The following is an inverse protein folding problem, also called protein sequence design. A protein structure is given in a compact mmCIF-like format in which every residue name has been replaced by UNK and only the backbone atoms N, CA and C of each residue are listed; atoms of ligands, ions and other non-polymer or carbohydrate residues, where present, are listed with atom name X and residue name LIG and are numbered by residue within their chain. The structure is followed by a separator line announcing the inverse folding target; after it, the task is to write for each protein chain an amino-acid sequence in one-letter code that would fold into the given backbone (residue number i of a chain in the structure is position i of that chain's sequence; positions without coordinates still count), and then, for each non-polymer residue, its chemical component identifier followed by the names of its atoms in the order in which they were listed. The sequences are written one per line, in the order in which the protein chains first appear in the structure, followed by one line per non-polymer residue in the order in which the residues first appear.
data_IF_064459200560
#
_entry.id   IF_064459200560
#
_cell.length_a   1.000
_cell.length_b   1.000
_cell.length_c   1.000
_cell.angle_alpha   90.00
_cell.angle_beta   90.00
_cell.angle_gamma   90.00
#
_symmetry.space_group_name_H-M   'P 1'
#
loop_
_entity.id
_entity.type
_entity.pdbx_description
1 polymer ?
#
# COMPACT_ATOMS: atom_id res chain seq x y z
N UNK A 1 9.18 -10.56 14.95
CA UNK A 1 9.42 -11.17 13.60
C UNK A 1 9.04 -12.07 13.21
N UNK A 2 8.30 -12.51 11.93
CA UNK A 2 8.01 -13.95 11.64
C UNK A 2 9.10 -14.81 11.59
N UNK A 3 9.29 -15.92 12.24
CA UNK A 3 10.42 -16.66 12.07
C UNK A 3 10.11 -17.84 10.78
N UNK A 4 11.31 -17.34 9.74
CA UNK A 4 11.26 -18.20 8.17
C UNK A 4 12.14 -19.81 8.32
N UNK A 5 12.06 -20.41 10.00
CA UNK A 5 12.86 -21.43 10.11
C UNK A 5 12.03 -22.47 8.75
N UNK A 6 11.03 -22.25 8.32
CA UNK A 6 10.26 -23.35 7.43
C UNK A 6 10.91 -23.57 6.16
N UNK A 7 11.35 -22.55 6.19
CA UNK A 7 11.95 -22.23 5.00
C UNK A 7 13.25 -22.58 4.78
N UNK A 8 13.79 -22.61 5.43
CA UNK A 8 15.23 -22.63 5.70
C UNK A 8 16.09 -23.91 5.16
N UNK A 9 15.14 -25.07 4.63
CA UNK A 9 15.35 -26.31 3.97
C UNK A 9 14.93 -26.19 2.07
N UNK A 10 14.47 -24.92 1.58
CA UNK A 10 14.30 -24.70 0.68
C UNK A 10 15.48 -23.87 -0.06
N UNK A 11 15.30 -24.44 -1.67
CA UNK A 11 16.17 -23.31 -2.39
C UNK A 11 15.88 -22.30 -2.33
N UNK A 12 17.24 -21.55 -2.51
CA UNK A 12 17.00 -19.46 -2.13
C UNK A 12 17.81 -18.77 -2.54
N UNK A 13 17.56 -18.00 -3.41
CA UNK A 13 18.24 -17.08 -4.36
C UNK A 13 18.41 -15.50 -3.66
N UNK A 14 19.33 -14.75 -3.53
CA UNK A 14 21.00 -15.71 -3.54
C UNK A 14 21.37 -16.93 -2.38
N UNK A 15 22.04 -17.56 -3.23
CA UNK A 15 22.33 -19.15 -2.22
C UNK A 15 23.16 -18.50 -0.79
N UNK A 16 23.64 -17.73 -0.85
CA UNK A 16 24.33 -17.00 0.43
C UNK A 16 23.42 -16.80 1.48
N UNK A 17 22.13 -16.61 1.24
CA UNK A 17 21.34 -16.93 2.33
C UNK A 17 20.63 -17.74 2.72
N UNK A 18 20.74 -19.06 1.91
CA UNK A 18 20.28 -20.56 1.79
C UNK A 18 20.09 -21.07 3.54
N UNK A 19 19.53 -21.28 3.70
CA UNK A 19 19.54 -21.67 5.55
C UNK A 19 19.62 -20.63 6.78
N UNK A 20 19.70 -19.39 6.59
CA UNK A 20 19.74 -18.50 7.14
C UNK A 20 19.17 -17.41 7.00
N UNK A 21 17.87 -17.65 6.86
CA UNK A 21 17.00 -16.48 5.88
C UNK A 21 16.74 -15.53 7.60
N UNK A 22 16.37 -16.19 8.91
CA UNK A 22 16.40 -15.27 9.59
C UNK A 22 17.40 -14.21 10.61
N UNK A 23 18.19 -14.26 9.95
CA UNK A 23 19.82 -13.92 10.38
C UNK A 23 20.15 -12.77 9.19
N UNK A 24 20.02 -13.10 7.80
CA UNK A 24 20.69 -12.38 6.73
C UNK A 24 20.03 -10.59 6.80
N UNK A 25 19.37 -10.31 7.58
CA UNK A 25 19.02 -8.43 8.07
C UNK A 25 20.42 -8.33 8.66
N UNK A 26 20.77 -9.36 9.15
CA UNK A 26 22.50 -8.86 10.12
C UNK A 26 23.71 -8.98 9.60
N UNK A 27 23.61 -9.69 8.32
CA UNK A 27 24.52 -10.07 7.61
C UNK A 27 24.84 -8.86 6.16
N UNK A 28 23.96 -8.55 5.78
CA UNK A 28 23.47 -7.50 4.66
C UNK A 28 22.87 -6.62 4.79
N UNK A 29 23.51 -5.53 4.35
CA UNK A 29 23.25 -4.05 4.44
C UNK A 29 22.16 -3.50 3.04
N UNK A 30 20.99 -2.88 3.21
CA UNK A 30 20.35 -3.09 1.82
C UNK A 30 21.00 -1.88 1.49
N UNK A 31 20.94 -1.86 -0.04
CA UNK A 31 21.06 -0.73 -1.19
C UNK A 31 19.94 -1.08 -2.49
N UNK A 32 19.06 -0.12 -2.84
CA UNK A 32 18.67 0.03 -4.04
C UNK A 32 18.22 -0.72 -4.40
N UNK A 33 17.64 -1.84 -4.09
CA UNK A 33 17.07 -3.30 -4.45
C UNK A 33 18.12 -4.68 -4.79
N UNK A 34 19.14 -4.06 -3.55
CA UNK A 34 20.16 -5.29 -3.61
C UNK A 34 20.50 -4.95 -2.10
N UNK A 35 21.21 -6.34 -1.95
CA UNK A 35 22.22 -6.13 -0.54
C UNK A 35 23.55 -6.09 -0.75
N UNK A 36 24.10 -5.89 0.51
CA UNK A 36 25.34 -5.63 0.39
C UNK A 36 26.15 -6.20 1.55
N UNK A 37 26.92 -7.93 2.07
CA UNK A 37 27.27 -8.41 2.63
C UNK A 37 28.70 -7.31 3.54
N UNK A 38 28.06 -6.92 4.60
CA UNK A 38 28.63 -6.19 5.53
C UNK A 38 29.98 -6.45 5.99
N UNK A 39 30.65 -7.98 5.86
CA UNK A 39 32.22 -7.91 6.11
C UNK A 39 33.16 -8.22 4.48
N UNK A 40 32.26 -8.76 3.54
CA UNK A 40 33.51 -9.52 2.06
C UNK A 40 32.74 -7.89 1.13
N UNK A 41 31.66 -6.27 1.81
CA UNK A 41 31.23 -6.08 1.09
C UNK A 41 30.91 -6.36 -0.57
N UNK A 42 30.72 -7.54 -0.70
CA UNK A 42 30.12 -8.65 -1.74
C UNK A 42 28.80 -7.93 -2.13
N UNK A 43 28.30 -7.23 -3.21
CA UNK A 43 27.37 -6.82 -3.66
C UNK A 43 26.16 -8.39 -4.37
N UNK A 44 24.94 -8.45 -3.79
CA UNK A 44 24.12 -9.58 -4.14
C UNK A 44 22.80 -8.44 -4.79
N UNK A 45 22.70 -9.01 -6.13
CA UNK A 45 22.55 -8.29 -6.98
C UNK A 45 21.11 -9.01 -7.56
N UNK A 46 19.98 -8.66 -7.55
CA UNK A 46 18.33 -9.59 -7.83
C UNK A 46 18.39 -8.94 -9.03
N UNK A 47 18.11 -9.69 -10.33
CA UNK A 47 17.72 -9.44 -11.97
C UNK A 47 16.50 -9.82 -11.56
N UNK A 48 15.33 -8.46 -11.93
CA UNK A 48 14.05 -9.07 -12.35
C UNK A 48 13.31 -9.94 -12.93
N UNK A 49 14.38 -9.62 -14.35
CA UNK A 49 14.03 -10.30 -15.81
C UNK A 49 14.69 -11.53 -15.68
N UNK A 50 15.45 -12.46 -14.65
CA UNK A 50 15.96 -13.63 -14.53
C UNK A 50 15.04 -14.91 -14.45
N UNK A 51 14.95 -16.01 -15.25
CA UNK A 51 14.30 -17.22 -14.36
C UNK A 51 15.12 -17.44 -13.32
N UNK A 52 14.06 -17.87 -12.33
CA UNK A 52 14.56 -18.40 -11.22
C UNK A 52 14.07 -19.86 -10.79
N UNK A 53 14.86 -20.98 -10.94
CA UNK A 53 14.46 -22.00 -10.16
C UNK A 53 14.26 -22.05 -9.00
N UNK A 54 14.93 -21.38 -8.04
CA UNK A 54 14.76 -21.45 -6.45
C UNK A 54 13.31 -20.95 -5.97
N UNK A 55 13.20 -22.02 -4.49
CA UNK A 55 11.22 -21.80 -4.44
C UNK A 55 11.39 -20.86 -3.21
N UNK A 56 12.74 -19.98 -3.30
CA UNK A 56 12.67 -18.79 -2.34
C UNK A 56 13.35 -17.33 -2.90
N UNK A 57 12.97 -16.55 -3.44
CA UNK A 57 13.21 -15.41 -3.83
C UNK A 57 13.63 -14.29 -2.68
N UNK A 58 14.81 -13.77 -2.28
CA UNK A 58 15.71 -13.24 -1.21
C UNK A 58 15.94 -11.44 -2.34
N UNK A 59 15.04 -10.74 -1.81
CA UNK A 59 15.45 -9.19 -2.79
C UNK A 59 14.79 -8.33 -1.87
N UNK A 60 15.46 -7.19 -1.37
CA UNK A 60 15.08 -5.99 -0.70
C UNK A 60 14.00 -5.11 -0.45
N UNK A 61 14.21 -5.21 -2.33
CA UNK A 61 12.71 -3.70 -2.92
C UNK A 61 12.99 -3.84 -3.88
N UNK A 62 11.73 -3.88 -4.88
CA UNK A 62 11.38 -4.12 -5.99
C UNK A 62 10.46 -2.80 -6.46
N UNK A 63 11.49 -1.31 -7.15
CA UNK A 63 11.17 -0.54 -7.75
C UNK A 63 10.43 -0.34 -9.16
N UNK A 64 10.62 -1.50 -9.53
CA UNK A 64 10.11 -1.28 -10.94
C UNK A 64 8.65 -2.44 -11.14
N UNK A 65 8.30 -2.34 -10.14
CA UNK A 65 7.16 -3.36 -10.34
C UNK A 65 5.63 -2.77 -11.00
N UNK A 66 5.42 -2.08 -10.50
CA UNK A 66 4.66 -0.88 -10.62
C UNK A 66 3.12 -1.63 -10.81
N UNK A 67 2.89 -1.42 -12.70
CA UNK A 67 1.06 -1.70 -12.24
C UNK A 67 1.21 -3.73 -13.09
N UNK A 68 2.73 -4.16 -13.18
CA UNK A 68 2.56 -5.72 -12.36
C UNK A 68 2.72 -6.18 -11.54
N UNK A 69 3.11 -5.21 -10.02
CA UNK A 69 2.79 -5.96 -9.12
C UNK A 69 1.10 -6.55 -8.56
N UNK A 70 0.45 -6.17 -9.38
CA UNK A 70 -1.16 -6.34 -8.80
C UNK A 70 -1.17 -7.74 -9.52
N UNK A 71 -0.53 -8.38 -9.96
CA UNK A 71 -0.30 -10.01 -10.71
C UNK A 71 0.38 -10.90 -9.37
N UNK A 72 1.15 -10.18 -8.00
CA UNK A 72 1.93 -10.84 -7.29
C UNK A 72 0.34 -11.09 -6.11
N UNK A 73 -0.61 -10.41 -6.25
CA UNK A 73 -2.09 -10.93 -5.33
C UNK A 73 -2.79 -11.98 -6.21
N UNK A 74 -2.70 -12.30 -6.79
CA UNK A 74 -3.51 -12.82 -7.72
C UNK A 74 -3.71 -14.18 -7.06
N UNK A 75 -2.51 -14.68 -6.42
CA UNK A 75 -2.41 -15.96 -5.36
C UNK A 75 -2.98 -15.83 -3.88
N UNK A 76 -3.09 -14.33 -3.85
CA UNK A 76 -3.46 -14.34 -2.40
C UNK A 76 -4.98 -14.22 -1.79
N UNK A 77 -5.18 -14.51 -0.71
CA UNK A 77 -6.43 -14.21 -0.01
C UNK A 77 -6.08 -13.51 1.44
N UNK A 78 -6.75 -12.89 1.49
CA UNK A 78 -6.79 -12.25 3.12
C UNK A 78 -7.79 -13.30 4.03
N UNK A 79 -6.79 -12.89 5.25
CA UNK A 79 -7.38 -14.24 6.41
C UNK A 79 -9.44 -13.78 6.78
N UNK A 80 -9.53 -14.81 7.42
CA UNK A 80 -11.19 -14.31 7.92
C UNK A 80 -11.63 -12.93 8.17
N UNK A 81 -10.63 -12.74 9.16
CA UNK A 81 -10.35 -11.76 10.31
C UNK A 81 -10.43 -10.37 9.52
N UNK A 82 -9.02 -10.49 9.20
CA UNK A 82 -9.34 -9.19 7.95
C UNK A 82 -10.10 -8.96 6.79
N UNK A 83 -11.17 -9.75 6.17
CA UNK A 83 -11.76 -9.78 4.95
C UNK A 83 -13.25 -9.36 6.36
N UNK A 84 -13.67 -9.49 7.40
CA UNK A 84 -14.87 -8.90 8.18
C UNK A 84 -14.44 -7.94 8.08
N UNK A 85 -13.20 -7.41 9.09
CA UNK A 85 -12.80 -5.91 9.54
C UNK A 85 -13.53 -5.31 8.37
N UNK A 86 -12.45 -5.10 7.61
CA UNK A 86 -12.89 -4.78 5.91
C UNK A 86 -14.38 -4.48 5.59
N UNK A 87 -14.50 -5.80 5.22
CA UNK A 87 -16.45 -5.63 5.42
C UNK A 87 -17.46 -4.90 6.08
N UNK A 88 -16.99 -4.54 7.53
CA UNK A 88 -17.52 -3.95 8.69
C UNK A 88 -17.77 -2.50 8.26
N UNK A 89 -16.07 -2.13 8.27
CA UNK A 89 -15.99 -0.62 7.71
C UNK A 89 -16.44 -0.27 6.96
N UNK A 90 -16.68 -0.66 5.69
CA UNK A 90 -17.43 -0.47 4.18
C UNK A 90 -18.62 -0.87 3.67
N UNK A 91 -19.34 -1.55 4.51
CA UNK A 91 -20.86 -1.72 4.69
C UNK A 91 -21.70 -1.17 4.26
N UNK A 92 -22.21 0.29 4.73
CA UNK A 92 -22.62 0.89 5.17
C UNK A 92 -22.59 2.79 4.11
N UNK A 93 -21.21 2.19 3.14
CA UNK A 93 -20.95 3.64 2.67
C UNK A 93 -22.24 4.06 1.87
N UNK A 94 -22.00 2.93 0.76
CA UNK A 94 -23.03 2.91 -0.30
C UNK A 94 -21.95 3.53 -1.65
N UNK A 95 -22.85 4.52 -2.07
CA UNK A 95 -21.88 5.05 -3.65
C UNK A 95 -21.24 6.05 -3.32
N UNK A 96 -19.64 5.92 -3.43
CA UNK A 96 -19.05 7.17 -3.19
C UNK A 96 -17.92 6.87 -3.90
N UNK A 97 -16.78 8.36 -3.82
CA UNK A 97 -15.88 8.31 -4.79
C UNK A 97 -14.11 8.09 -3.56
N UNK A 98 -13.24 7.66 -3.75
CA UNK A 98 -12.41 7.52 -3.44
C UNK A 98 -11.28 8.69 -3.88
N UNK A 99 -10.63 9.17 -2.78
CA UNK A 99 -9.49 10.29 -2.56
C UNK A 99 -7.89 10.54 -2.05
N UNK A 100 -7.41 10.20 -2.52
CA UNK A 100 -6.34 9.52 -1.62
C UNK A 100 -5.21 10.64 -2.43
N UNK A 101 -4.57 11.49 -1.08
CA UNK A 101 -3.56 12.74 -0.34
C UNK A 101 -2.30 12.00 0.42
N UNK A 102 -1.33 11.62 -0.53
CA UNK A 102 0.32 11.72 -0.02
C UNK A 102 0.76 13.15 0.53
N UNK A 103 0.77 13.03 1.52
CA UNK A 103 1.17 14.43 1.97
C UNK A 103 2.19 14.83 3.50
N UNK A 104 2.88 13.52 3.32
CA UNK A 104 3.90 13.55 4.33
C UNK A 104 5.50 13.80 4.05
N UNK A 105 6.09 12.14 3.84
CA UNK A 105 7.34 12.24 2.83
C UNK A 105 7.30 13.12 1.46
N UNK A 106 6.49 12.60 0.81
CA UNK A 106 6.11 12.87 -0.19
C UNK A 106 4.59 14.07 -0.71
N UNK A 107 5.41 15.45 -1.56
CA UNK A 107 4.36 16.20 -1.25
C UNK A 107 3.29 16.05 -2.66
N UNK A 108 2.52 16.03 -2.81
CA UNK A 108 1.10 16.24 -3.72
C UNK A 108 0.66 17.71 -3.95
N UNK A 109 0.26 18.06 -5.16
CA UNK A 109 -0.08 19.32 -4.95
C UNK A 109 -1.78 19.09 -4.92
N UNK A 110 -2.60 18.82 -3.61
CA UNK A 110 -3.76 18.63 -3.35
C UNK A 110 -4.50 19.87 -3.57
N UNK A 111 -4.04 21.17 -3.32
CA UNK A 111 -4.71 22.44 -3.89
C UNK A 111 -5.23 22.33 -5.40
N UNK A 112 -4.41 21.69 -6.17
CA UNK A 112 -4.33 21.52 -8.04
C UNK A 112 -5.58 20.84 -8.06
N UNK A 113 -5.70 19.23 -7.23
CA UNK A 113 -6.08 18.22 -7.14
C UNK A 113 -7.72 18.56 -6.62
N UNK A 114 -8.09 19.25 -5.86
CA UNK A 114 -9.30 19.64 -5.09
C UNK A 114 -9.91 20.87 -5.88
N UNK A 115 -9.17 21.71 -6.67
CA UNK A 115 -9.86 22.68 -7.99
C UNK A 115 -10.08 21.94 -9.00
N UNK A 116 -9.36 20.75 -9.48
CA UNK A 116 -9.79 20.13 -10.61
C UNK A 116 -11.02 18.79 -10.31
N UNK A 117 -10.88 18.52 -9.26
CA UNK A 117 -12.29 17.61 -9.06
C UNK A 117 -13.64 17.95 -8.26
N UNK A 118 -13.94 19.11 -7.57
CA UNK A 118 -15.13 20.33 -7.23
C UNK A 118 -16.25 20.31 -7.53
N UNK A 119 -16.36 20.26 -8.54
CA UNK A 119 -17.64 20.28 -9.32
C UNK A 119 -17.84 18.82 -9.78
N UNK A 120 -16.70 17.99 -10.46
CA UNK A 120 -17.20 16.98 -10.54
C UNK A 120 -18.16 15.84 -9.69
N UNK A 121 -17.45 16.04 -8.36
CA UNK A 121 -17.74 15.57 -6.87
C UNK A 121 -18.37 16.16 -6.31
N UNK A 122 -19.11 17.52 -6.66
CA UNK A 122 -20.25 18.26 -5.83
C UNK A 122 -21.14 17.58 -5.30
N UNK A 123 -21.54 17.35 -3.98
CA UNK A 123 -23.01 16.52 -3.56
C UNK A 123 -22.69 15.01 -2.90
N UNK A 124 -21.27 14.29 -3.70
CA UNK A 124 -20.95 12.98 -3.51
C UNK A 124 -20.43 12.81 -2.14
N UNK A 125 -20.53 11.69 -1.49
CA UNK A 125 -19.34 11.20 -0.39
C UNK A 125 -18.88 10.98 -0.93
N UNK A 126 -17.01 11.18 0.17
CA UNK A 126 -15.87 11.00 -0.47
C UNK A 126 -15.13 10.64 0.54
N UNK A 127 -14.70 8.89 0.25
CA UNK A 127 -13.74 8.52 1.21
C UNK A 127 -12.27 8.59 0.82
N UNK A 128 -11.85 9.58 2.56
CA UNK A 128 -10.47 10.20 1.97
C UNK A 128 -9.47 9.03 2.84
N UNK A 129 -8.56 8.93 2.14
CA UNK A 129 -7.48 8.39 2.62
C UNK A 129 -6.13 9.17 2.73
N UNK A 130 -5.45 9.52 3.42
CA UNK A 130 -4.40 10.18 3.74
C UNK A 130 -3.36 9.86 4.91
N UNK A 131 -1.84 9.69 4.87
CA UNK A 131 -0.56 9.75 5.78
C UNK A 131 -0.97 10.94 6.23
N UNK A 132 -1.31 11.98 6.13
CA UNK A 132 -1.30 13.78 7.04
C UNK A 132 -2.61 13.82 7.12
N UNK A 133 -3.05 14.07 8.54
CA UNK A 133 -3.97 13.70 9.24
C UNK A 133 -4.84 15.23 9.10
N UNK A 134 -3.72 16.52 8.67
CA UNK A 134 -4.43 17.40 8.63
C UNK A 134 -5.53 18.08 6.95
N UNK A 135 -5.15 16.75 6.34
CA UNK A 135 -5.62 16.64 4.96
C UNK A 135 -7.32 16.58 5.03
N UNK A 136 -7.69 16.09 6.02
CA UNK A 136 -9.15 15.75 6.24
C UNK A 136 -9.56 17.14 6.73
N UNK A 137 -9.09 18.28 7.37
CA UNK A 137 -9.76 19.41 7.70
C UNK A 137 -9.64 20.45 6.29
N UNK A 138 -8.56 19.92 5.47
CA UNK A 138 -8.22 20.62 4.15
C UNK A 138 -9.31 20.24 3.04
N UNK A 139 -9.53 18.85 3.22
CA UNK A 139 -10.85 18.58 2.35
C UNK A 139 -12.08 19.04 2.74
N UNK A 140 -12.50 19.39 4.23
CA UNK A 140 -13.80 19.84 4.26
C UNK A 140 -13.96 21.58 3.71
N UNK A 141 -12.27 22.09 4.04
CA UNK A 141 -12.74 23.37 3.65
C UNK A 141 -12.62 23.59 1.89
N UNK A 142 -12.43 22.78 1.62
CA UNK A 142 -11.88 23.20 -0.20
C UNK A 142 -13.22 22.65 -0.91
N UNK A 143 -13.58 21.75 -0.28
CA UNK A 143 -15.41 20.45 -1.01
C UNK A 143 -16.78 20.67 0.11
N UNK A 144 -16.69 22.06 0.70
CA UNK A 144 -17.94 22.13 1.50
C UNK A 144 -18.97 21.40 1.61
N UNK A 145 -19.41 20.86 0.33
CA UNK A 145 -20.88 20.69 -0.29
C UNK A 145 -20.72 18.78 -0.39
N UNK A 146 -19.32 18.61 0.53
CA UNK A 146 -19.21 17.26 0.05
C UNK A 146 -19.12 16.61 1.66
N UNK A 147 -19.83 15.09 1.84
CA UNK A 147 -19.25 14.22 3.18
C UNK A 147 -18.19 14.09 2.83
N UNK A 148 -16.95 14.19 3.73
CA UNK A 148 -16.00 13.39 3.57
C UNK A 148 -15.95 12.45 4.93
N UNK A 149 -15.23 11.08 4.63
CA UNK A 149 -15.47 10.15 5.51
C UNK A 149 -13.98 9.74 5.39
N UNK A 150 -13.29 9.65 6.74
CA UNK A 150 -12.35 8.72 7.19
C UNK A 150 -12.65 7.32 7.64
N UNK A 151 -12.25 6.34 7.39
CA UNK A 151 -11.96 4.88 7.69
C UNK A 151 -10.85 4.67 8.78
N UNK A 152 -9.63 5.11 8.06
CA UNK A 152 -8.32 4.81 9.29
C UNK A 152 -8.82 5.59 11.01
N UNK A 153 -8.14 4.56 11.63
CA UNK A 153 -8.35 5.07 13.47
C UNK A 153 -7.01 5.22 13.76
N UNK A 154 -6.09 5.34 13.04
CA UNK A 154 -4.40 6.06 13.63
C UNK A 154 -4.61 7.43 13.95
N UNK A 155 -3.97 7.73 15.34
CA UNK A 155 -3.86 9.32 15.44
C UNK A 155 -3.20 10.30 14.63
N UNK A 156 -3.26 11.32 14.80
CA UNK A 156 -2.43 11.99 14.43
C UNK A 156 -1.07 12.33 14.19
N UNK A 157 -0.34 12.27 13.38
CA UNK A 157 1.52 11.90 13.37
C UNK A 157 2.05 13.02 13.30
N UNK A 158 1.51 14.21 13.37
CA UNK A 158 2.28 15.97 13.09
C UNK A 158 3.25 15.67 11.98
N UNK A 159 2.51 15.05 10.79
CA UNK A 159 2.90 15.19 9.40
C UNK A 159 4.06 14.20 8.75
N UNK A 160 4.58 13.29 10.33
CA UNK A 160 5.55 12.08 10.16
C UNK A 160 5.00 11.05 9.28
N UNK A 161 5.96 10.54 8.44
CA UNK A 161 5.25 9.19 7.50
C UNK A 161 4.65 8.29 8.50
N UNK A 162 3.43 7.43 8.44
CA UNK A 162 3.27 5.95 9.16
C UNK A 162 4.24 5.48 9.63
N UNK A 163 5.11 4.73 8.34
CA UNK A 163 6.01 3.81 8.59
C UNK A 163 7.22 3.81 8.97
N UNK A 164 7.17 5.38 9.43
CA UNK A 164 8.17 5.40 10.35
C UNK A 164 7.94 5.94 12.01
N UNK A 165 6.30 5.49 12.45
CA UNK A 165 5.76 6.06 13.26
C UNK A 165 6.22 4.57 14.88
N UNK A 166 6.57 4.26 15.57
CA UNK A 166 6.25 3.33 16.64
C UNK A 166 3.87 3.30 16.74
N UNK A 167 3.89 2.70 16.22
CA UNK A 167 2.84 2.17 16.77
C UNK A 167 2.47 1.55 17.94
N UNK A 168 1.98 1.27 18.95
CA UNK A 168 1.53 0.43 20.56
C UNK A 168 1.00 -0.55 19.35
N UNK A 169 0.04 -0.42 18.26
CA UNK A 169 -0.87 -1.48 17.74
C UNK A 169 -0.81 -1.62 16.49
N UNK A 170 0.94 -2.05 16.11
CA UNK A 170 1.24 -2.28 14.63
C UNK A 170 -0.11 -3.33 13.47
N UNK A 171 -1.11 -4.11 14.16
CA UNK A 171 -1.59 -4.99 13.54
C UNK A 171 -3.34 -4.27 13.14
N UNK A 172 -3.55 -2.87 14.19
CA UNK A 172 -4.73 -2.03 14.08
C UNK A 172 -4.00 -0.84 12.89
N UNK A 173 -3.38 -0.62 12.95
CA UNK A 173 -2.65 -0.04 11.55
C UNK A 173 -2.57 -0.37 10.30
N UNK A 174 -2.18 -1.70 10.06
CA UNK A 174 -2.32 -2.33 9.29
C UNK A 174 -3.71 -2.74 8.87
N UNK A 175 -4.44 -3.04 9.61
CA UNK A 175 -6.16 -3.45 8.81
C UNK A 175 -6.54 -2.04 8.41
N UNK A 176 -6.39 -0.81 9.42
CA UNK A 176 -6.53 0.36 9.13
C UNK A 176 -6.05 0.89 7.65
N UNK A 177 -4.69 0.29 7.00
CA UNK A 177 -4.25 0.75 5.67
C UNK A 177 -4.95 -0.35 4.56
N UNK A 178 -5.14 -1.57 4.82
CA UNK A 178 -5.64 -2.17 4.12
C UNK A 178 -7.11 -2.16 3.81
N UNK A 179 -7.46 -1.28 4.97
CA UNK A 179 -9.42 -1.15 4.87
C UNK A 179 -9.36 0.40 3.67
N UNK A 180 -8.49 1.15 3.44
CA UNK A 180 -7.96 2.54 3.21
C UNK A 180 -7.58 2.18 1.76
N UNK A 181 -7.08 0.84 1.23
CA UNK A 181 -7.11 0.51 0.10
C UNK A 181 -8.13 -0.07 -1.01
N UNK A 182 -8.93 -1.18 -0.44
CA UNK A 182 -9.60 -1.61 -0.55
C UNK A 182 -10.99 -0.52 -0.96
N UNK A 183 -11.29 0.51 0.20
CA UNK A 183 -12.33 1.10 0.20
C UNK A 183 -11.77 2.04 -1.00
N UNK A 184 -10.39 2.59 -1.21
CA UNK A 184 -10.20 3.36 -2.41
C UNK A 184 -10.59 2.61 -3.90
N UNK A 185 -10.26 1.27 -4.16
CA UNK A 185 -10.45 0.38 -5.11
C UNK A 185 -11.85 0.04 -5.40
N UNK A 186 -12.56 -0.14 -4.07
CA UNK A 186 -14.13 -0.11 -3.99
C UNK A 186 -14.68 1.29 -4.44
N UNK A 187 -14.55 1.69 -5.26
CA UNK A 187 -14.90 2.97 -4.84
C UNK A 187 -15.80 3.54 -6.45
N UNK A 188 -16.70 4.58 -6.79
CA UNK A 188 -16.82 4.62 -8.07
C UNK A 188 -15.61 5.54 -9.07
N UNK A 189 -14.80 5.70 -8.53
CA UNK A 189 -13.53 6.85 -9.20
C UNK A 189 -12.59 6.96 -8.37
N UNK A 190 -11.51 6.65 -8.73
CA UNK A 190 -10.44 7.18 -7.58
C UNK A 190 -9.65 8.82 -8.22
N UNK A 191 -9.71 9.77 -6.99
CA UNK A 191 -8.75 10.51 -7.19
C UNK A 191 -8.05 10.48 -6.45
N UNK A 192 -6.44 11.00 -7.39
CA UNK A 192 -5.18 10.78 -6.72
C UNK A 192 -4.55 12.13 -7.81
N UNK A 193 -3.26 12.59 -6.88
CA UNK A 193 -2.23 12.99 -8.20
C UNK A 193 -0.95 12.94 -7.68
N UNK A 194 0.11 13.67 -8.85
CA UNK A 194 1.22 13.62 -8.79
C UNK A 194 1.85 13.74 -7.42
N UNK A 195 3.40 13.32 -7.30
CA UNK A 195 3.80 13.90 -6.14
C UNK A 195 4.60 14.38 -6.48
N UNK A 196 5.56 15.24 -5.54
CA UNK A 196 6.50 16.29 -5.99
C UNK A 196 7.15 16.41 -6.91
N UNK A 197 5.78 16.86 -7.76
CA UNK A 197 5.90 17.62 -9.34
C UNK A 197 6.70 16.89 -10.61
N UNK A 198 7.34 15.29 -10.03
CA UNK A 198 7.61 14.54 -10.96
C UNK A 198 6.93 13.33 -12.32
N UNK A 199 5.93 14.03 -11.76
CA UNK A 199 4.96 12.90 -13.13
C UNK A 199 4.49 11.23 -12.65
N UNK A 200 5.10 11.59 -10.95
CA UNK A 200 4.69 9.56 -10.40
C UNK A 200 3.88 10.16 -9.47
N UNK A 201 3.32 9.21 -9.58
CA UNK A 201 2.04 8.74 -8.50
C UNK A 201 2.16 7.73 -7.45
N UNK A 202 1.77 8.07 -6.48
CA UNK A 202 2.32 7.36 -5.11
C UNK A 202 1.74 5.84 -4.98
N UNK A 203 2.74 4.81 -4.81
CA UNK A 203 2.36 3.25 -5.15
C UNK A 203 1.14 2.93 -4.79
N UNK A 204 0.65 3.47 -3.10
CA UNK A 204 -0.39 3.19 -2.62
C UNK A 204 -1.55 3.63 -3.88
N UNK A 205 -1.61 4.90 -4.28
CA UNK A 205 -2.30 5.10 -5.10
C UNK A 205 -2.79 4.39 -6.29
N UNK A 206 -1.43 3.90 -7.23
CA UNK A 206 -1.52 2.96 -8.16
C UNK A 206 -2.07 1.69 -8.00
N UNK A 207 -1.96 1.25 -6.22
CA UNK A 207 -2.08 -0.21 -6.51
C UNK A 207 -3.46 -0.14 -6.02
N UNK A 208 -4.13 0.57 -5.60
CA UNK A 208 -5.70 1.26 -5.46
C UNK A 208 -6.50 1.17 -7.17
N UNK A 209 -6.11 1.85 -7.86
CA UNK A 209 -5.88 1.97 -9.05
C UNK A 209 -6.23 0.33 -9.44
N UNK A 210 -4.93 -0.02 -9.77
CA UNK A 210 -5.11 -1.33 -10.60
C UNK A 210 -5.99 -2.63 -9.82
N UNK A 211 -6.46 -2.46 -8.79
CA UNK A 211 -7.21 -3.32 -8.04
C UNK A 211 -8.61 -3.09 -8.82
N UNK A 212 -9.15 -1.86 -8.79
CA UNK A 212 -10.15 -1.30 -8.98
C UNK A 212 -10.36 -1.91 -10.56
N UNK A 213 -9.43 -1.50 -11.45
CA UNK A 213 -9.06 -2.47 -13.06
C UNK A 213 -9.52 -3.18 -13.19
N UNK A 214 -9.27 -4.51 -11.96
CA UNK A 214 -8.86 -5.65 -12.06
C UNK A 214 -9.39 -6.27 -10.87
N UNK A 215 -10.88 -6.27 -11.01
CA UNK A 215 -12.25 -6.46 -10.03
C UNK A 215 -12.11 -8.57 -9.72
N UNK A 216 -11.14 -8.99 -10.91
CA UNK A 216 -11.16 -10.22 -10.43
C UNK A 216 -9.92 -10.35 -9.19
N UNK A 217 -9.11 -9.64 -9.13
CA UNK A 217 -7.89 -9.79 -8.21
C UNK A 217 -8.53 -9.38 -6.71
N UNK A 218 -9.51 -7.91 -6.45
CA UNK A 218 -10.11 -7.98 -5.32
C UNK A 218 -10.58 -8.73 -5.13
N UNK A 219 -11.79 -9.72 -6.09
CA UNK A 219 -12.57 -10.41 -5.09
C UNK A 219 -12.47 -12.08 -4.94
N UNK A 220 -11.03 -12.29 -5.23
CA UNK A 220 -10.02 -13.18 -4.66
C UNK A 220 -9.31 -13.01 -3.31
N UNK A 221 -8.76 -11.65 -3.55
CA UNK A 221 -8.27 -10.88 -2.13
C UNK A 221 -9.44 -11.01 -0.88
N UNK A 222 -10.63 -10.70 -1.17
CA UNK A 222 -11.87 -10.85 -0.25
C UNK A 222 -12.69 -12.20 -0.45
N UNK A 223 -12.17 -13.20 -0.88
CA UNK A 223 -12.59 -14.08 -1.21
C UNK A 223 -13.84 -14.00 -1.54
N UNK A 224 -14.52 -13.54 -2.01
CA UNK A 224 -16.02 -13.08 -2.08
C UNK A 224 -16.58 -12.72 -3.55
N UNK A 225 -17.60 -13.48 -4.05
CA UNK A 225 -18.60 -13.79 -5.14
C UNK A 225 -19.83 -12.52 -4.99
N UNK A 226 -19.76 -11.65 -3.66
CA UNK A 226 -20.85 -10.70 -3.67
C UNK A 226 -20.54 -9.92 -2.59
N UNK A 227 -19.45 -8.42 -3.68
CA UNK A 227 -19.02 -7.31 -2.49
C UNK A 227 -19.89 -6.30 -3.38
#
# INVERSE_FOLDING_TARGET
MPKYNELNNLTCHPSAVAGELDSYISKYSSMHSNFIEEVSKRKLTFNHNAEYTEEVLVHEQCWEGEFLSIFCLDGLVFKPEVQEYIKNKIKNLGSYVGLHIRNTDYKMDYQYLFTKMKEEVKGKKIVLCSDDFKMFDEAKKWLPDNEIIRLSTFKDNDGSPLHHMHHEDQYQMNLDVLTDLIALAKSKKIYFGNVNNLQKFSGFSMLAYCLQENPTILHKLLNSNAW
#
